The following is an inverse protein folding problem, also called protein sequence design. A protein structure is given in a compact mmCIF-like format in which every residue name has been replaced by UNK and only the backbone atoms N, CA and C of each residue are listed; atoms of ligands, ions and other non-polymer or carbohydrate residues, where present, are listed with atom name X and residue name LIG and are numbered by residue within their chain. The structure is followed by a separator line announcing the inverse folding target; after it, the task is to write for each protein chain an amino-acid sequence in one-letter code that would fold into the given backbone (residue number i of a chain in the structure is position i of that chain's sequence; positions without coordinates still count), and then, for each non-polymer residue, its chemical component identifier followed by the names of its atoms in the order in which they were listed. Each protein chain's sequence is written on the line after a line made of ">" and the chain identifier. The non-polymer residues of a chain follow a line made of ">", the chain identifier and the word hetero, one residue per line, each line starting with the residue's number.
data_IF_368608185008
#
_entry.id   IF_368608185008
#
_cell.length_a   1.000
_cell.length_b   1.000
_cell.length_c   1.000
_cell.angle_alpha   90.00
_cell.angle_beta   90.00
_cell.angle_gamma   90.00
#
_symmetry.space_group_name_H-M   'P 1'
#
loop_
_entity.id
_entity.type
_entity.pdbx_description
1 polymer ?
#
# COMPACT_ATOMS: atom_id res chain seq x y z
N UNK A 1 -33.86 -22.79 -51.77
CA UNK A 1 -34.38 -21.70 -51.18
C UNK A 1 -33.64 -21.64 -49.93
N UNK A 2 -33.16 -20.57 -49.33
CA UNK A 2 -31.96 -20.89 -48.26
C UNK A 2 -32.32 -20.43 -46.66
N UNK A 3 -32.19 -20.67 -46.06
CA UNK A 3 -31.93 -20.52 -44.04
C UNK A 3 -30.75 -20.34 -44.07
N UNK A 4 -30.39 -18.93 -43.94
CA UNK A 4 -29.36 -18.66 -42.94
C UNK A 4 -29.60 -18.79 -41.77
N UNK A 5 -29.20 -19.60 -41.00
CA UNK A 5 -29.21 -19.15 -39.57
C UNK A 5 -27.51 -18.63 -38.66
N UNK A 6 -27.34 -17.27 -38.37
CA UNK A 6 -26.46 -17.01 -37.86
C UNK A 6 -26.70 -17.03 -36.14
N UNK A 7 -25.66 -17.72 -35.50
CA UNK A 7 -25.98 -17.78 -33.94
C UNK A 7 -25.60 -16.31 -33.92
N UNK A 8 -26.11 -15.77 -32.22
CA UNK A 8 -25.95 -14.72 -32.00
C UNK A 8 -24.61 -14.56 -31.28
N UNK A 9 -23.84 -13.63 -31.33
CA UNK A 9 -22.76 -13.22 -30.68
C UNK A 9 -23.03 -13.21 -28.88
N UNK A 10 -22.21 -14.07 -28.42
CA UNK A 10 -22.45 -14.26 -27.03
C UNK A 10 -20.96 -13.40 -26.58
N UNK A 11 -20.09 -12.87 -27.24
CA UNK A 11 -19.06 -11.99 -26.12
C UNK A 11 -19.06 -10.93 -25.47
N UNK A 12 -20.09 -10.16 -25.43
CA UNK A 12 -20.53 -8.73 -24.81
C UNK A 12 -20.73 -8.77 -23.45
N UNK A 13 -21.99 -9.58 -22.96
CA UNK A 13 -22.36 -9.68 -21.96
C UNK A 13 -21.34 -10.39 -20.98
N UNK A 14 -20.64 -11.29 -21.36
CA UNK A 14 -19.52 -12.08 -20.46
C UNK A 14 -18.48 -11.15 -19.92
N UNK A 15 -18.14 -9.91 -20.73
CA UNK A 15 -17.24 -9.05 -20.45
C UNK A 15 -17.39 -8.34 -19.54
N UNK A 16 -18.74 -7.38 -20.18
CA UNK A 16 -19.14 -7.15 -19.00
C UNK A 16 -19.30 -6.84 -17.70
N UNK A 17 -20.08 -8.74 -17.32
CA UNK A 17 -20.22 -9.45 -16.06
C UNK A 17 -18.70 -8.86 -15.20
N UNK A 18 -17.63 -8.96 -16.20
CA UNK A 18 -16.54 -9.43 -15.53
C UNK A 18 -15.78 -7.94 -14.86
N UNK A 19 -16.38 -6.40 -15.92
CA UNK A 19 -15.89 -5.34 -15.46
C UNK A 19 -16.17 -4.95 -14.29
N UNK A 20 -18.01 -5.26 -14.30
CA UNK A 20 -18.45 -5.08 -12.98
C UNK A 20 -18.18 -5.54 -11.86
N UNK A 21 -17.93 -7.37 -11.67
CA UNK A 21 -16.87 -7.66 -11.14
C UNK A 21 -16.20 -7.01 -10.45
N UNK A 22 -14.84 -6.38 -11.36
CA UNK A 22 -13.91 -6.20 -10.89
C UNK A 22 -14.16 -4.51 -10.26
N UNK A 23 -14.92 -4.03 -10.83
CA UNK A 23 -15.08 -2.68 -10.24
C UNK A 23 -15.72 -2.55 -8.61
N UNK A 24 -16.62 -3.83 -8.41
CA UNK A 24 -17.57 -3.74 -6.91
C UNK A 24 -15.86 -4.61 -6.21
N UNK A 25 -14.90 -5.38 -6.84
CA UNK A 25 -14.12 -5.64 -5.90
C UNK A 25 -13.25 -4.79 -5.75
N UNK A 26 -12.73 -3.19 -6.66
CA UNK A 26 -12.16 -2.03 -6.01
C UNK A 26 -12.72 -1.26 -5.26
N UNK A 27 -14.32 -1.05 -4.90
CA UNK A 27 -14.66 -0.60 -4.47
C UNK A 27 -14.99 -1.10 -3.24
N UNK A 28 -15.22 -2.49 -2.78
CA UNK A 28 -15.27 -3.16 -1.57
C UNK A 28 -14.12 -3.07 -0.80
N UNK A 29 -13.12 -3.13 -1.10
CA UNK A 29 -11.33 -2.93 -1.05
C UNK A 29 -11.13 -1.69 -0.46
N UNK A 30 -11.16 -0.37 -1.26
CA UNK A 30 -11.21 0.98 -0.56
C UNK A 30 -12.39 1.19 0.18
N UNK A 31 -13.49 0.63 0.73
CA UNK A 31 -14.41 1.32 1.55
C UNK A 31 -13.78 0.19 2.86
N UNK A 32 -13.34 -1.22 2.29
CA UNK A 32 -12.79 -1.83 3.57
C UNK A 32 -11.92 -1.21 4.21
N UNK A 33 -10.59 -0.51 3.18
CA UNK A 33 -9.41 0.39 3.95
C UNK A 33 -10.15 1.59 4.73
N UNK A 34 -11.39 2.14 4.15
CA UNK A 34 -11.87 3.46 5.05
C UNK A 34 -12.40 2.99 6.32
N UNK A 35 -13.16 2.11 6.21
CA UNK A 35 -13.80 1.67 7.56
C UNK A 35 -12.69 1.15 8.52
N UNK A 36 -11.66 -0.08 8.25
CA UNK A 36 -10.76 -0.76 9.03
C UNK A 36 -9.63 0.61 9.78
N UNK A 37 -9.80 1.37 8.98
CA UNK A 37 -8.64 2.71 9.09
C UNK A 37 -9.21 3.48 10.41
N UNK A 38 -10.53 3.73 9.94
CA UNK A 38 -12.07 4.63 11.09
C UNK A 38 -12.21 3.71 12.14
N UNK A 39 -12.73 2.76 12.43
CA UNK A 39 -13.43 1.83 12.96
C UNK A 39 -12.29 0.83 13.92
N UNK A 40 -11.22 0.74 13.49
CA UNK A 40 -10.34 -0.23 13.86
C UNK A 40 -11.16 -1.42 14.21
N UNK A 41 -10.76 -2.17 15.33
CA UNK A 41 -11.20 -3.35 16.01
C UNK A 41 -12.54 -3.89 16.50
N UNK A 42 -13.22 -3.01 16.17
CA UNK A 42 -14.71 -3.05 15.95
C UNK A 42 -16.11 -2.81 14.18
N UNK A 43 -14.88 -2.84 13.58
CA UNK A 43 -15.52 -3.00 11.92
C UNK A 43 -15.54 -4.13 11.62
N UNK A 44 -17.11 -3.87 11.18
CA UNK A 44 -17.36 -5.18 11.02
C UNK A 44 -18.26 -5.51 9.24
N UNK A 45 -18.02 -6.73 8.52
CA UNK A 45 -18.01 -6.56 7.02
C UNK A 45 -19.27 -6.09 6.42
N UNK A 46 -20.50 -5.74 7.57
CA UNK A 46 -21.57 -5.10 7.04
C UNK A 46 -21.37 -3.78 7.30
N UNK A 47 -20.56 -2.85 7.82
CA UNK A 47 -20.08 -1.57 7.78
C UNK A 47 -19.61 -1.39 6.46
N UNK A 48 -18.76 -2.16 6.05
CA UNK A 48 -17.92 -2.46 4.60
C UNK A 48 -18.66 -2.61 3.40
N UNK A 49 -19.79 -3.26 3.60
CA UNK A 49 -20.95 -3.32 2.92
C UNK A 49 -21.78 -1.87 2.42
N UNK A 50 -22.25 -1.48 3.46
CA UNK A 50 -22.91 0.11 3.87
C UNK A 50 -22.10 0.93 3.38
N UNK A 51 -20.77 0.58 3.32
CA UNK A 51 -19.75 1.92 3.01
C UNK A 51 -19.54 1.94 1.44
N UNK A 52 -19.14 0.59 0.97
CA UNK A 52 -19.08 0.31 -0.72
C UNK A 52 -20.99 0.17 -1.10
N UNK A 53 -21.70 0.85 -0.75
CA UNK A 53 -22.73 0.40 -1.46
C UNK A 53 -23.38 -0.88 -2.19
N UNK A 54 -22.40 -1.72 -1.87
CA UNK A 54 -22.99 -3.37 -1.97
C UNK A 54 -23.83 -4.12 -1.12
N UNK A 55 -24.73 -5.10 -1.08
CA UNK A 55 -25.38 -6.02 -0.34
C UNK A 55 -23.92 -6.75 -0.05
N UNK A 56 -24.62 -7.24 1.59
CA UNK A 56 -23.59 -8.21 2.25
C UNK A 56 -22.89 -9.47 1.62
N UNK A 57 -23.95 -10.18 0.87
CA UNK A 57 -23.56 -11.08 -0.09
C UNK A 57 -22.83 -10.96 -1.19
N UNK A 58 -22.81 -10.06 -1.97
CA UNK A 58 -21.65 -9.52 -2.94
C UNK A 58 -20.52 -9.41 -2.45
N UNK A 59 -20.12 -9.38 -0.86
CA UNK A 59 -18.62 -9.07 -0.34
C UNK A 59 -18.16 -10.44 -0.17
N UNK A 60 -19.40 -11.24 0.49
CA UNK A 60 -18.82 -12.64 0.91
C UNK A 60 -18.70 -13.31 -0.41
N UNK A 61 -19.69 -13.14 -1.64
CA UNK A 61 -18.98 -13.46 -3.27
C UNK A 61 -17.65 -13.60 -3.04
N UNK A 62 -16.67 -12.04 -2.81
CA UNK A 62 -15.62 -11.85 -3.48
C UNK A 62 -14.86 -11.91 -2.13
N UNK A 63 -14.74 -12.23 -0.99
CA UNK A 63 -14.38 -12.43 0.18
C UNK A 63 -15.27 -13.36 1.42
N UNK A 64 -14.95 -14.71 0.65
CA UNK A 64 -16.08 -15.50 1.69
C UNK A 64 -15.60 -15.44 3.21
N UNK A 65 -14.56 -15.26 3.97
CA UNK A 65 -14.64 -14.87 5.46
C UNK A 65 -13.84 -13.57 5.55
N UNK A 66 -13.75 -12.66 6.50
CA UNK A 66 -13.34 -11.86 6.70
C UNK A 66 -11.65 -11.78 7.03
N UNK A 67 -11.47 -11.93 7.11
CA UNK A 67 -9.90 -12.99 6.69
C UNK A 67 -9.15 -12.46 5.60
N UNK A 68 -10.10 -13.17 4.63
CA UNK A 68 -9.68 -13.26 3.59
C UNK A 68 -9.99 -11.45 2.75
N UNK A 69 -10.84 -10.94 3.40
CA UNK A 69 -11.25 -9.45 2.87
C UNK A 69 -10.20 -9.04 3.85
N UNK A 70 -9.61 -8.92 4.85
CA UNK A 70 -7.95 -8.13 4.98
C UNK A 70 -7.36 -8.02 4.48
N UNK A 71 -7.02 -9.71 4.54
CA UNK A 71 -5.43 -9.97 3.17
C UNK A 71 -5.85 -9.57 1.90
N UNK A 72 -6.61 -9.56 1.46
CA UNK A 72 -7.23 -8.63 -0.26
C UNK A 72 -7.00 -6.90 0.40
N UNK A 73 -7.48 -7.13 1.69
CA UNK A 73 -6.71 -5.00 1.82
C UNK A 73 -5.27 -4.73 1.57
N UNK A 74 -4.60 -5.40 2.48
CA UNK A 74 -3.42 -5.15 2.73
C UNK A 74 -2.88 -5.06 1.13
N UNK A 75 -2.84 -7.14 0.41
CA UNK A 75 -2.61 -6.97 -0.66
C UNK A 75 -2.31 -5.85 -1.74
N UNK A 76 -4.41 -5.38 -1.45
CA UNK A 76 -4.09 -4.36 -2.50
C UNK A 76 -3.35 -2.47 -2.24
N UNK A 77 -3.26 -2.17 -0.84
CA UNK A 77 -2.35 -1.25 -0.41
C UNK A 77 -1.16 -1.35 -0.56
N UNK A 78 -0.45 -2.75 -0.83
CA UNK A 78 1.11 -3.07 -1.42
C UNK A 78 0.99 -2.70 -2.51
N UNK A 79 0.20 -3.29 -3.92
CA UNK A 79 -0.19 -3.12 -4.90
C UNK A 79 0.00 -1.44 -5.51
N UNK A 80 -1.27 -0.88 -4.83
CA UNK A 80 -0.91 0.80 -4.75
C UNK A 80 0.14 1.56 -4.21
N UNK A 81 0.61 0.71 -3.31
CA UNK A 81 2.01 1.69 -2.65
C UNK A 81 2.99 1.12 -4.46
N UNK A 82 3.67 0.19 -4.84
CA UNK A 82 4.35 -0.33 -5.56
C UNK A 82 3.99 0.88 -6.60
N UNK A 83 2.68 1.12 -7.17
CA UNK A 83 2.29 1.58 -8.30
C UNK A 83 2.62 3.74 -7.70
N UNK A 84 2.47 4.07 -6.92
CA UNK A 84 2.59 5.04 -6.46
C UNK A 84 4.03 5.09 -6.72
N UNK A 85 4.84 4.44 -5.98
CA UNK A 85 6.23 4.40 -6.32
C UNK A 85 7.57 4.65 -7.59
N UNK A 86 6.66 3.58 -8.30
CA UNK A 86 7.01 3.53 -9.50
C UNK A 86 6.77 4.99 -10.71
N UNK A 87 5.63 5.25 -10.05
CA UNK A 87 4.76 6.97 -10.87
C UNK A 87 6.09 7.81 -9.98
N UNK A 88 6.74 8.13 -8.81
CA UNK A 88 8.02 8.65 -8.34
C UNK A 88 8.88 8.77 -9.25
N UNK A 89 9.17 7.81 -9.34
CA UNK A 89 10.24 7.01 -10.46
C UNK A 89 10.65 7.70 -11.70
N UNK A 90 9.51 7.52 -12.08
CA UNK A 90 9.19 7.96 -13.52
C UNK A 90 9.04 9.70 -13.91
N UNK A 91 8.65 10.23 -12.68
CA UNK A 91 8.98 12.01 -12.84
C UNK A 91 9.81 12.64 -12.27
N UNK A 92 11.09 12.51 -13.45
CA UNK A 92 12.18 12.04 -13.73
C UNK A 92 12.89 14.19 -12.50
N UNK A 93 12.23 14.37 -11.83
CA UNK A 93 12.97 15.42 -11.32
C UNK A 93 12.86 16.13 -9.81
N UNK A 94 12.44 15.36 -9.04
CA UNK A 94 12.30 15.64 -7.71
C UNK A 94 13.08 14.90 -6.71
N UNK A 95 14.67 16.02 -6.60
CA UNK A 95 15.93 15.36 -5.23
C UNK A 95 14.95 14.97 -3.91
N UNK A 96 13.85 15.25 -3.91
CA UNK A 96 12.97 15.05 -2.81
C UNK A 96 12.02 13.87 -2.99
N UNK A 97 12.06 13.18 -4.31
CA UNK A 97 11.72 11.88 -4.06
C UNK A 97 11.83 10.73 -2.91
N UNK A 98 13.17 11.08 -2.84
CA UNK A 98 13.65 9.60 -1.80
C UNK A 98 13.02 9.93 -0.25
N UNK A 99 12.95 11.35 -0.06
CA UNK A 99 12.00 11.63 1.26
C UNK A 99 10.51 11.57 1.28
N UNK A 100 10.08 12.08 0.12
CA UNK A 100 8.62 11.79 0.19
C UNK A 100 8.27 10.34 -0.13
N UNK A 101 9.15 9.48 -0.69
CA UNK A 101 9.04 7.95 -0.98
C UNK A 101 9.24 7.28 0.97
N UNK A 102 10.13 7.94 1.85
CA UNK A 102 9.94 7.67 3.02
C UNK A 102 8.84 8.13 3.97
N UNK A 103 8.22 9.24 3.76
CA UNK A 103 7.25 10.03 4.29
C UNK A 103 6.01 9.03 4.00
N UNK A 104 6.03 8.57 2.77
CA UNK A 104 4.44 8.24 2.34
C UNK A 104 4.52 6.66 2.92
N UNK A 105 5.64 5.62 2.46
CA UNK A 105 5.74 4.20 3.53
C UNK A 105 5.32 4.81 4.88
N UNK A 106 5.78 5.52 5.53
CA UNK A 106 6.19 5.31 6.70
C UNK A 106 3.86 6.25 7.44
N UNK A 107 3.34 6.88 6.49
CA UNK A 107 2.25 7.54 6.66
C UNK A 107 1.04 6.20 6.38
N UNK A 108 1.71 5.73 5.06
CA UNK A 108 0.29 4.25 4.81
C UNK A 108 0.58 3.54 5.89
N UNK A 109 1.95 2.96 6.65
CA UNK A 109 2.36 2.16 7.42
C UNK A 109 1.40 2.77 8.64
N UNK A 110 1.08 3.87 9.40
CA UNK A 110 0.31 4.41 10.02
C UNK A 110 -1.08 4.38 10.46
N UNK A 111 -1.71 4.65 9.10
CA UNK A 111 -3.13 4.63 8.80
C UNK A 111 -3.45 3.14 8.75
N UNK A 112 -3.13 2.54 8.09
CA UNK A 112 -3.46 0.72 7.64
C UNK A 112 -3.11 -0.01 8.97
N UNK A 113 -2.18 0.28 10.44
CA UNK A 113 -2.26 -0.36 11.44
C UNK A 113 -3.25 -1.16 12.30
N UNK A 114 -4.79 -1.01 11.94
CA UNK A 114 -5.66 -1.42 12.73
C UNK A 114 -5.87 -2.33 11.58
N UNK A 115 -6.14 -2.24 10.43
CA UNK A 115 -6.18 -3.94 9.65
C UNK A 115 -5.10 -4.97 9.35
N UNK A 116 -3.51 -4.23 9.70
CA UNK A 116 -1.84 -5.41 9.29
C UNK A 116 -2.48 -6.12 11.41
N UNK A 117 -2.90 -5.16 12.46
CA UNK A 117 -3.13 -6.15 13.78
C UNK A 117 -3.88 -7.30 13.72
N UNK A 118 -5.56 -6.72 13.05
CA UNK A 118 -6.23 -7.54 12.93
C UNK A 118 -5.91 -8.82 11.87
N UNK A 119 -5.30 -8.84 10.90
CA UNK A 119 -4.53 -9.55 10.08
C UNK A 119 -3.91 -10.27 10.80
N UNK A 120 -3.09 -9.53 11.44
CA UNK A 120 -2.35 -10.88 12.34
C UNK A 120 -2.93 -11.62 13.59
N UNK A 121 -3.81 -11.50 13.95
CA UNK A 121 -4.97 -12.20 14.67
C UNK A 121 -5.69 -13.34 14.36
N UNK A 122 -4.91 -13.48 12.87
CA UNK A 122 -5.45 -14.70 12.06
C UNK A 122 -4.26 -15.68 12.00
N UNK A 123 -3.25 -15.36 12.19
CA UNK A 123 -2.11 -16.08 12.13
C UNK A 123 -1.63 -15.35 10.88
N UNK A 124 -1.65 -14.88 10.20
CA UNK A 124 -1.05 -13.99 9.15
C UNK A 124 -0.69 -12.65 9.12
N UNK A 125 0.82 -12.61 9.34
CA UNK A 125 1.64 -11.70 9.71
C UNK A 125 1.98 -10.77 8.82
N UNK A 126 2.11 -9.50 8.24
CA UNK A 126 2.69 -9.00 7.21
C UNK A 126 3.76 -8.35 8.11
N UNK A 127 5.09 -8.76 7.15
CA UNK A 127 6.36 -8.59 7.36
C UNK A 127 6.58 -6.80 6.82
N UNK A 128 6.48 -5.97 7.17
CA UNK A 128 6.74 -4.50 6.77
C UNK A 128 8.65 -4.45 5.56
N UNK A 129 9.22 -5.36 6.49
CA UNK A 129 10.59 -5.54 5.50
C UNK A 129 10.52 -6.00 4.55
N UNK A 130 9.82 -7.16 4.22
CA UNK A 130 9.42 -7.89 2.75
C UNK A 130 8.33 -6.98 2.11
N UNK A 131 7.69 -6.38 2.39
CA UNK A 131 6.78 -5.52 1.34
C UNK A 131 8.38 -3.94 0.98
N UNK A 132 8.67 -3.84 1.71
CA UNK A 132 9.93 -2.99 1.17
C UNK A 132 10.98 -3.38 0.23
N UNK A 133 11.12 -4.25 0.38
CA UNK A 133 11.77 -5.25 -0.44
C UNK A 133 11.26 -5.50 -1.73
N UNK A 134 10.20 -5.45 -1.86
CA UNK A 134 9.49 -5.57 -3.44
C UNK A 134 9.88 -4.30 -3.64
N UNK A 135 10.26 -3.43 -3.35
CA UNK A 135 10.15 -1.53 -3.42
C UNK A 135 11.43 -1.59 -3.59
N UNK A 136 12.71 -2.07 -3.32
CA UNK A 136 14.01 -2.46 -3.54
C UNK A 136 14.37 -1.52 -5.02
N UNK A 137 13.93 -1.90 -6.01
CA UNK A 137 14.61 -1.41 -7.02
C UNK A 137 14.21 0.06 -7.90
N UNK A 138 12.98 0.66 -7.14
CA UNK A 138 12.77 1.89 -7.28
C UNK A 138 13.59 2.62 -5.86
N UNK A 139 14.06 2.20 -5.01
CA UNK A 139 14.37 2.34 -3.60
C UNK A 139 16.11 2.90 -4.25
N UNK A 140 16.80 2.11 -4.84
CA UNK A 140 17.74 2.07 -5.66
C UNK A 140 17.91 3.40 -6.51
N UNK A 141 16.83 3.56 -7.49
CA UNK A 141 17.05 4.33 -8.46
C UNK A 141 16.78 5.88 -7.81
N UNK A 142 15.96 5.95 -6.38
CA UNK A 142 15.47 6.91 -5.75
C UNK A 142 16.81 7.40 -5.05
N UNK A 143 17.48 6.28 -4.62
CA UNK A 143 18.63 6.81 -3.89
C UNK A 143 20.09 6.84 -4.55
N UNK A 144 20.34 6.19 -5.69
CA UNK A 144 20.99 6.72 -6.68
C UNK A 144 20.98 8.27 -6.85
N UNK A 145 20.05 8.66 -7.49
CA UNK A 145 19.43 10.38 -7.50
C UNK A 145 19.85 11.33 -6.59
N UNK A 146 19.87 11.02 -5.18
CA UNK A 146 19.60 12.10 -4.52
C UNK A 146 20.90 11.84 -3.88
N UNK A 147 21.75 10.50 -4.16
CA UNK A 147 23.67 10.86 -3.78
C UNK A 147 24.39 11.57 -4.83
N UNK A 148 23.60 11.82 -6.31
CA UNK A 148 24.25 12.21 -7.74
C UNK A 148 24.12 13.89 -7.37
N UNK A 149 22.81 14.22 -6.77
CA UNK A 149 22.36 15.42 -6.52
C UNK A 149 22.89 15.98 -5.04
N UNK A 150 23.65 15.02 -4.64
CA UNK A 150 24.71 16.02 -3.27
C UNK A 150 23.65 16.10 -1.99
N UNK A 151 21.86 15.09 -1.98
CA UNK A 151 21.36 15.85 -0.72
C UNK A 151 21.84 14.36 0.49
N UNK A 152 21.95 13.72 -0.10
CA UNK A 152 22.24 11.88 0.50
C UNK A 152 23.95 12.15 0.64
N UNK A 153 24.62 11.40 1.51
CA UNK A 153 25.68 10.89 1.92
C UNK A 153 25.89 9.56 0.63
N UNK A 154 26.92 9.52 0.27
CA UNK A 154 27.28 8.73 -0.65
C UNK A 154 27.96 7.15 -0.64
N UNK A 155 27.66 7.25 0.71
CA UNK A 155 28.01 5.49 1.57
C UNK A 155 27.17 4.77 1.74
N UNK A 156 25.88 5.48 1.55
CA UNK A 156 24.61 4.80 2.57
C UNK A 156 24.18 3.72 1.32
N UNK A 157 23.96 2.27 1.66
CA UNK A 157 23.66 1.31 0.81
C UNK A 157 22.10 1.01 1.02
N UNK A 158 21.42 0.96 -0.03
CA UNK A 158 19.82 0.91 0.31
C UNK A 158 19.20 -0.14 0.80
N UNK A 159 20.32 -1.44 0.73
CA UNK A 159 19.91 -2.42 2.26
C UNK A 159 19.91 -2.06 3.50
N UNK A 160 20.65 -0.54 3.54
CA UNK A 160 20.71 0.26 5.84
C UNK A 160 19.44 0.99 4.72
N UNK A 161 19.20 1.56 4.27
CA UNK A 161 18.16 2.45 4.26
C UNK A 161 16.64 1.80 4.47
N UNK A 162 16.60 0.44 3.65
CA UNK A 162 15.55 -0.30 3.65
C UNK A 162 15.12 -1.10 5.27
N UNK A 163 16.28 -1.49 5.78
CA UNK A 163 16.67 -1.85 7.16
C UNK A 163 15.88 -0.63 8.02
N UNK A 164 16.74 0.17 7.90
CA UNK A 164 16.13 1.61 8.90
C UNK A 164 14.56 2.02 8.83
N UNK A 165 14.11 1.82 7.54
CA UNK A 165 12.84 2.39 7.29
C UNK A 165 11.38 1.46 7.89
N UNK A 166 12.24 0.30 7.65
CA UNK A 166 11.07 -0.95 8.18
C UNK A 166 11.56 -0.72 9.38
N UNK A 167 12.17 -0.72 10.53
CA UNK A 167 12.21 -0.41 11.54
C UNK A 167 11.81 0.60 11.94
N UNK A 168 11.43 2.16 11.80
CA UNK A 168 10.69 3.02 11.16
C UNK A 168 9.06 2.70 11.41
N UNK A 169 8.74 1.86 10.53
CA UNK A 169 7.48 2.00 9.87
C UNK A 169 6.95 0.49 11.02
N UNK A 170 7.72 -0.59 11.44
CA UNK A 170 7.39 -1.56 12.35
C UNK A 170 7.05 -0.41 13.57
N UNK A 171 7.59 0.61 13.94
CA UNK A 171 7.62 1.46 15.29
C UNK A 171 6.35 2.12 14.89
N UNK A 172 5.61 2.80 13.98
CA UNK A 172 4.44 3.58 12.90
C UNK A 172 3.04 2.47 13.61
N UNK A 173 3.71 0.96 13.65
CA UNK A 173 2.16 0.33 14.20
C UNK A 173 1.68 -0.14 14.95
N UNK A 174 2.36 0.77 16.28
CA UNK A 174 2.37 0.68 17.54
C UNK A 174 1.67 2.24 17.81
N UNK A 175 0.41 1.69 18.67
CA UNK A 175 -0.32 2.68 19.39
C UNK A 175 0.74 3.94 20.14
N UNK A 176 1.66 3.40 20.36
CA UNK A 176 2.94 4.07 20.81
C UNK A 176 3.13 5.33 20.28
N UNK A 177 3.54 5.46 18.89
CA UNK A 177 4.00 6.28 18.13
C UNK A 177 3.18 7.64 17.58
N UNK A 178 3.03 8.85 18.27
CA UNK A 178 1.71 9.55 17.72
C UNK A 178 2.63 10.31 16.24
N UNK A 179 1.38 11.14 15.77
CA UNK A 179 2.06 11.76 14.15
C UNK A 179 3.55 12.61 14.22
N UNK A 180 3.30 13.24 15.63
CA UNK A 180 4.60 14.17 15.94
C UNK A 180 5.70 13.33 16.13
N UNK A 181 5.68 12.35 16.85
CA UNK A 181 6.76 11.32 17.16
C UNK A 181 7.37 10.95 16.13
N UNK A 182 6.53 9.68 14.97
CA UNK A 182 6.65 9.67 13.20
C UNK A 182 7.13 10.67 12.81
N UNK A 183 6.59 11.74 12.90
CA UNK A 183 7.31 13.03 11.89
C UNK A 183 8.62 13.33 12.41
N UNK A 184 9.02 13.54 13.46
CA UNK A 184 9.91 13.68 14.41
C UNK A 184 11.00 12.40 13.82
N UNK A 185 10.83 11.21 13.74
CA UNK A 185 11.95 10.01 13.44
C UNK A 185 12.58 10.03 11.89
N UNK A 186 11.60 10.82 11.56
CA UNK A 186 11.73 10.53 9.81
C UNK A 186 12.95 12.09 9.58
N UNK A 187 12.16 13.00 10.42
CA UNK A 187 13.04 14.14 10.64
C UNK A 187 14.64 13.31 10.71
N UNK A 188 15.13 12.99 12.17
CA UNK A 188 15.88 12.28 12.52
C UNK A 188 17.07 11.11 11.59
N UNK A 189 16.25 10.60 10.61
CA UNK A 189 16.42 9.57 9.58
C UNK A 189 17.51 10.25 8.65
N UNK A 190 16.11 11.86 8.20
CA UNK A 190 17.01 12.34 6.99
C UNK A 190 18.25 13.62 7.62
N UNK A 191 18.32 14.00 8.31
CA UNK A 191 19.32 14.77 9.02
C UNK A 191 20.61 13.48 9.16
N UNK A 192 20.90 12.37 9.59
CA UNK A 192 21.24 11.49 9.44
C UNK A 192 22.19 10.59 8.28
N UNK A 193 20.70 11.03 7.47
CA UNK A 193 21.56 10.34 5.97
C UNK A 193 22.20 11.99 5.06
N UNK A 194 21.91 12.59 5.75
CA UNK A 194 22.53 14.00 4.45
C UNK A 194 24.40 14.06 4.61
N UNK A 195 24.22 14.65 3.76
CA UNK A 195 26.25 14.53 3.52
C UNK A 195 26.88 15.08 4.64
N UNK A 196 27.66 14.60 5.28
CA UNK A 196 28.97 14.73 6.11
C UNK A 196 29.74 15.61 5.62
N UNK A 197 29.77 17.17 5.34
CA UNK A 197 30.84 18.00 5.80
C UNK A 197 31.91 16.82 6.03
N UNK A 198 32.83 17.00 4.74
CA UNK A 198 34.11 15.98 5.06
C UNK A 198 35.10 16.89 5.91
N UNK A 199 35.39 16.09 7.10
CA UNK A 199 36.54 17.36 7.96
C UNK A 199 37.79 16.81 7.34
#
# INVERSE_FOLDING_TARGET
>A
MARSGVPPSGGGGDKAVRADARRNRASILEAAEAVFAEQGASASTEAVAAHAGVAIGTVFRHFPTKPDLLQAVVMNLLDRLITEVDAMVENQGAVTALFEFCTRVMAVSARNRAVLARLAETGVQVRVGDALTRLRPAIDVLLERAQKAGTVRGDLLPTELVALLAALCQGALTDAWSEPFRQRMLTLLFDGIRPTARR
#
